data_IF_043186668080
#
_entry.id   IF_043186668080
#
_cell.length_a   1.000
_cell.length_b   1.000
_cell.length_c   1.000
_cell.angle_alpha   90.00
_cell.angle_beta   90.00
_cell.angle_gamma   90.00
#
_symmetry.space_group_name_H-M   'P 1'
#
loop_
_entity.id
_entity.type
_entity.pdbx_description
1 polymer ?
#
# COMPACT_ATOMS: atom_id res chain seq x y z
N UNK A 1 13.32 60.72 15.53
CA UNK A 1 12.95 59.42 15.12
C UNK A 1 13.21 58.79 13.96
N UNK A 2 14.08 57.48 14.67
CA UNK A 2 15.49 57.15 13.69
C UNK A 2 14.31 55.63 13.44
N UNK A 3 14.16 54.96 12.23
CA UNK A 3 13.13 53.89 11.84
C UNK A 3 14.55 52.93 11.82
N UNK A 4 14.57 51.89 12.93
CA UNK A 4 15.84 51.05 12.93
C UNK A 4 14.84 49.44 12.24
N UNK A 5 15.28 49.43 11.11
CA UNK A 5 14.44 48.00 10.85
C UNK A 5 15.20 46.82 10.63
N UNK A 6 14.75 45.94 11.82
CA UNK A 6 14.95 44.39 12.00
C UNK A 6 15.11 43.58 10.69
N UNK A 7 15.92 43.04 9.81
CA UNK A 7 16.09 41.99 9.21
C UNK A 7 14.70 41.11 10.22
N UNK A 8 13.56 40.42 9.54
CA UNK A 8 13.18 39.34 9.97
C UNK A 8 14.27 37.79 9.18
N UNK A 9 15.03 37.67 10.12
CA UNK A 9 15.79 36.59 10.33
C UNK A 9 14.70 35.14 10.40
N UNK A 10 13.69 34.89 9.13
CA UNK A 10 12.96 34.13 9.32
C UNK A 10 13.30 32.62 8.44
N UNK A 11 14.25 32.23 8.38
CA UNK A 11 15.27 31.03 7.88
C UNK A 11 15.40 30.03 9.47
N UNK A 12 14.04 29.81 9.94
CA UNK A 12 13.96 28.86 11.21
C UNK A 12 14.73 26.96 9.91
N UNK A 13 15.64 26.50 10.10
CA UNK A 13 15.99 25.60 9.29
C UNK A 13 15.25 24.13 9.62
N UNK A 14 14.44 23.63 8.88
CA UNK A 14 13.95 22.07 9.27
C UNK A 14 15.00 21.19 10.31
N UNK A 15 14.09 20.75 11.31
CA UNK A 15 14.62 19.54 12.14
C UNK A 15 14.86 18.62 11.70
N UNK A 16 15.08 17.67 12.45
CA UNK A 16 16.00 16.62 11.95
C UNK A 16 15.27 14.93 11.35
N UNK A 17 13.80 15.45 12.42
CA UNK A 17 13.05 14.77 11.84
C UNK A 17 12.30 15.20 10.42
N UNK A 18 11.86 16.33 9.88
CA UNK A 18 11.30 17.01 9.16
C UNK A 18 12.40 16.28 7.76
N UNK A 19 13.49 16.73 8.12
CA UNK A 19 14.48 15.90 7.07
C UNK A 19 14.80 14.64 6.82
N UNK A 20 13.95 13.96 7.44
CA UNK A 20 14.00 12.37 7.62
C UNK A 20 13.51 12.16 7.34
N UNK A 21 11.98 12.56 7.19
CA UNK A 21 10.35 12.33 6.22
C UNK A 21 10.56 12.80 4.75
N UNK A 22 11.40 14.03 4.83
CA UNK A 22 11.38 14.72 3.46
C UNK A 22 12.37 13.87 2.35
N UNK A 23 13.50 13.36 3.23
CA UNK A 23 14.27 12.07 2.44
C UNK A 23 13.15 10.86 1.92
N UNK A 24 12.46 10.37 2.98
CA UNK A 24 11.83 9.21 2.93
C UNK A 24 10.54 9.30 1.64
N UNK A 25 9.82 10.16 1.79
CA UNK A 25 9.22 10.67 0.76
C UNK A 25 10.26 11.22 -1.08
N UNK A 26 11.15 11.64 -0.95
CA UNK A 26 11.83 11.84 -2.29
C UNK A 26 12.27 10.60 -2.19
N UNK A 27 12.78 9.21 -1.78
CA UNK A 27 12.55 8.29 -1.94
C UNK A 27 11.70 7.15 -2.48
N UNK A 28 10.65 7.68 -1.68
CA UNK A 28 9.45 6.83 -2.37
C UNK A 28 9.25 7.50 -4.04
N UNK A 29 8.96 8.96 -3.77
CA UNK A 29 8.58 9.71 -5.14
C UNK A 29 9.63 8.61 -6.31
N UNK A 30 11.25 8.66 -5.94
CA UNK A 30 11.88 8.19 -7.14
C UNK A 30 11.87 6.44 -7.62
N UNK A 31 11.38 6.11 -6.57
CA UNK A 31 10.75 4.60 -6.68
C UNK A 31 9.30 4.34 -7.46
N UNK A 32 8.66 5.58 -6.96
CA UNK A 32 7.32 5.14 -8.27
C UNK A 32 7.37 5.94 -9.27
N UNK A 33 8.85 5.92 -9.76
CA UNK A 33 8.58 6.46 -11.36
C UNK A 33 7.76 5.67 -12.36
N UNK A 34 7.32 6.18 -13.44
CA UNK A 34 6.25 5.00 -14.26
C UNK A 34 5.57 4.29 -13.68
N UNK A 35 4.98 3.33 -14.46
CA UNK A 35 4.00 2.63 -14.10
C UNK A 35 4.97 0.83 -13.14
N UNK A 36 5.72 0.82 -13.57
CA UNK A 36 6.75 -0.70 -12.98
C UNK A 36 7.48 0.02 -11.61
N UNK A 37 7.32 -0.45 -10.73
CA UNK A 37 8.14 0.13 -9.36
C UNK A 37 8.99 -1.42 -8.66
N UNK A 38 10.42 -1.07 -8.29
CA UNK A 38 10.49 -2.49 -7.40
C UNK A 38 11.00 -1.51 -6.11
N UNK A 39 10.34 -2.14 -4.92
CA UNK A 39 9.99 -1.29 -3.86
C UNK A 39 10.82 -2.37 -2.63
N UNK A 40 11.82 -1.79 -2.55
CA UNK A 40 13.12 -2.32 -1.43
C UNK A 40 11.96 -2.98 -0.22
N UNK A 41 12.25 -3.89 0.37
CA UNK A 41 11.36 -4.55 1.77
C UNK A 41 11.33 -4.03 3.03
N UNK A 42 11.16 -2.86 2.80
CA UNK A 42 11.29 -1.71 4.15
C UNK A 42 9.99 -1.07 4.66
N UNK A 43 9.69 -1.57 5.50
CA UNK A 43 8.23 -1.26 6.06
C UNK A 43 8.42 -0.15 6.72
N UNK A 44 9.24 0.59 6.59
CA UNK A 44 9.24 2.04 7.47
C UNK A 44 8.92 2.91 5.75
N UNK A 45 8.86 2.65 4.75
CA UNK A 45 9.05 3.31 3.35
C UNK A 45 7.32 3.35 2.94
N UNK A 46 6.65 2.22 3.57
CA UNK A 46 5.32 1.72 2.89
C UNK A 46 4.38 3.10 2.57
N UNK A 47 4.04 3.63 4.14
CA UNK A 47 3.40 4.96 3.94
C UNK A 47 3.60 6.31 3.11
N UNK A 48 4.87 6.28 3.14
CA UNK A 48 5.14 7.26 2.04
C UNK A 48 4.78 6.73 0.37
N UNK A 49 5.04 5.67 0.08
CA UNK A 49 4.69 4.84 -1.19
C UNK A 49 3.56 4.99 -1.59
N UNK A 50 2.51 4.89 -0.33
CA UNK A 50 1.33 4.91 -0.30
C UNK A 50 0.67 6.61 -0.54
N UNK A 51 1.64 7.59 -0.09
CA UNK A 51 1.44 8.75 -0.52
C UNK A 51 1.78 9.23 -1.74
N UNK A 52 2.53 8.55 -2.79
CA UNK A 52 2.76 8.51 -4.42
C UNK A 52 1.59 8.47 -5.06
N UNK A 53 0.49 7.35 -4.53
CA UNK A 53 -0.26 6.58 -4.90
C UNK A 53 -1.86 7.93 -4.87
N UNK A 54 -1.48 8.35 -3.51
CA UNK A 54 -2.66 9.37 -3.33
C UNK A 54 -2.22 10.57 -4.29
N UNK A 55 -1.14 10.76 -4.46
CA UNK A 55 -0.73 11.97 -5.32
C UNK A 55 -1.40 12.03 -6.79
N UNK A 56 -0.49 10.71 -7.38
CA UNK A 56 -0.83 9.73 -8.99
C UNK A 56 -2.90 10.17 -9.10
N UNK A 57 -3.32 9.90 -7.92
CA UNK A 57 -4.57 9.26 -8.14
C UNK A 57 -5.60 11.10 -8.18
N UNK A 58 -5.12 11.49 -7.18
CA UNK A 58 -5.45 13.30 -7.60
C UNK A 58 -5.10 14.43 -8.49
N UNK A 59 -3.68 13.85 -9.50
CA UNK A 59 -3.61 14.69 -10.63
C UNK A 59 -4.55 13.74 -11.81
N UNK A 60 -5.04 12.61 -11.33
CA UNK A 60 -5.45 11.86 -12.57
C UNK A 60 -7.21 12.35 -11.93
N UNK A 61 -7.93 13.05 -10.85
CA UNK A 61 -9.33 14.19 -10.96
C UNK A 61 -9.89 12.44 -10.10
N UNK A 62 -9.40 11.62 -9.42
CA UNK A 62 -10.49 10.86 -8.61
C UNK A 62 -10.91 11.23 -7.87
N UNK A 63 -12.12 10.69 -7.20
CA UNK A 63 -12.93 11.33 -5.81
C UNK A 63 -11.94 11.43 -4.22
N UNK A 64 -12.45 11.99 -3.58
CA UNK A 64 -11.70 12.53 -2.17
C UNK A 64 -11.91 10.68 -1.57
N UNK A 65 -12.88 10.26 -1.46
CA UNK A 65 -13.31 9.23 -0.84
C UNK A 65 -12.63 7.94 -1.54
N UNK A 66 -12.64 7.76 -3.11
CA UNK A 66 -12.01 6.77 -3.41
C UNK A 66 -10.46 6.77 -3.05
N UNK A 67 -9.26 8.01 -3.35
CA UNK A 67 -8.23 8.25 -2.92
C UNK A 67 -7.99 7.68 -1.34
N UNK A 68 -8.74 7.67 -1.13
CA UNK A 68 -8.64 7.88 0.83
C UNK A 68 -8.55 5.77 0.58
N UNK A 69 -10.04 5.38 0.53
CA UNK A 69 -9.71 3.93 0.03
C UNK A 69 -8.98 3.05 -0.56
N UNK A 70 -8.56 3.51 -2.07
CA UNK A 70 -7.39 2.91 -2.57
C UNK A 70 -6.21 3.55 -1.65
N UNK A 71 -6.00 4.64 -1.34
CA UNK A 71 -4.53 4.40 -0.37
C UNK A 71 -4.76 3.87 0.44
N UNK A 72 -5.56 3.25 1.43
CA UNK A 72 -5.45 2.69 2.39
C UNK A 72 -5.85 0.69 2.27
N UNK A 73 -6.51 0.66 0.75
CA UNK A 73 -6.52 -0.68 0.63
C UNK A 73 -4.72 -1.15 -0.77
N UNK A 74 -4.09 -0.11 -0.83
CA UNK A 74 -2.66 -0.34 -1.43
C UNK A 74 -1.74 -0.10 -0.52
N UNK A 75 -1.84 0.02 0.62
CA UNK A 75 -0.90 -0.05 1.68
C UNK A 75 -1.17 -1.10 2.37
N UNK A 76 -2.32 -2.23 2.94
CA UNK A 76 -2.44 -3.69 2.82
C UNK A 76 -1.79 -4.20 2.25
N UNK A 77 -2.28 -4.17 0.85
CA UNK A 77 -1.69 -5.24 -0.23
C UNK A 77 -0.03 -5.42 -0.22
N UNK A 78 0.62 -3.74 -0.09
CA UNK A 78 1.84 -3.32 0.18
C UNK A 78 2.35 -4.31 1.40
N UNK A 79 1.69 -3.95 2.46
CA UNK A 79 2.07 -4.94 3.75
C UNK A 79 2.32 -6.25 3.92
N UNK A 80 1.28 -6.61 3.41
CA UNK A 80 0.62 -8.02 2.94
C UNK A 80 1.86 -8.69 2.17
N UNK A 81 2.41 -8.33 1.13
CA UNK A 81 3.83 -8.44 0.15
C UNK A 81 5.26 -8.48 1.00
N UNK A 82 5.13 -7.14 1.71
CA UNK A 82 6.40 -7.03 2.50
C UNK A 82 6.40 -8.41 3.73
N UNK A 83 5.40 -7.83 4.63
CA UNK A 83 5.82 -8.61 5.80
C UNK A 83 5.22 -10.60 6.21
N UNK A 84 4.13 -10.92 4.76
CA UNK A 84 3.59 -11.65 4.83
C UNK A 84 4.22 -12.44 4.01
N UNK A 85 4.47 -11.85 2.60
CA UNK A 85 5.27 -12.81 0.97
C UNK A 85 6.60 -12.70 1.74
N UNK A 86 6.87 -11.67 1.69
CA UNK A 86 8.52 -11.82 1.79
C UNK A 86 9.65 -11.88 2.97
N UNK A 87 8.90 -11.65 4.17
CA UNK A 87 9.26 -11.90 5.45
C UNK A 87 8.87 -13.66 6.36
N UNK A 88 7.62 -13.70 5.91
CA UNK A 88 6.62 -15.27 6.64
C UNK A 88 6.14 -14.72 7.75
N UNK A 89 6.03 -13.50 8.49
CA UNK A 89 5.89 -13.12 9.02
C UNK A 89 4.52 -12.33 9.62
N UNK A 90 3.96 -13.41 10.92
CA UNK A 90 2.06 -12.90 11.28
C UNK A 90 2.48 -12.87 12.81
N UNK A 91 1.51 -12.01 12.91
CA UNK A 91 1.21 -11.31 14.47
C UNK A 91 0.73 -12.30 14.93
N UNK A 92 1.40 -12.91 16.20
CA UNK A 92 0.86 -14.12 16.79
C UNK A 92 -0.79 -13.64 18.02
N UNK A 93 -1.24 -14.49 18.28
CA UNK A 93 -2.59 -14.11 19.44
C UNK A 93 -1.58 -13.38 19.96
N UNK A 94 -2.81 -12.72 20.71
CA UNK A 94 -2.42 -11.96 22.19
C UNK A 94 -0.62 -11.54 22.20
N UNK A 95 0.51 -11.18 21.32
CA UNK A 95 1.67 -10.66 21.21
C UNK A 95 1.27 -9.17 20.87
N UNK A 96 1.86 -8.42 21.89
CA UNK A 96 2.38 -7.39 21.75
C UNK A 96 2.76 -6.75 20.44
N UNK A 97 2.08 -5.70 20.03
CA UNK A 97 2.39 -4.81 18.83
C UNK A 97 4.55 -4.41 18.58
N UNK A 98 5.02 -4.10 19.64
CA UNK A 98 6.02 -3.91 19.85
C UNK A 98 6.86 -5.00 19.87
N UNK A 99 6.97 -6.22 20.04
CA UNK A 99 7.64 -7.31 19.83
C UNK A 99 7.38 -7.74 18.44
N UNK A 100 5.90 -7.64 17.70
CA UNK A 100 5.91 -8.33 16.33
C UNK A 100 6.49 -7.07 15.45
N UNK A 101 6.87 -5.67 15.69
CA UNK A 101 7.35 -5.16 14.97
C UNK A 101 8.72 -4.98 15.16
N UNK A 102 9.11 -5.59 16.16
CA UNK A 102 10.65 -5.85 16.45
C UNK A 102 11.13 -7.08 15.63
N UNK A 103 10.56 -8.25 15.63
CA UNK A 103 10.51 -8.95 14.58
C UNK A 103 10.35 -8.91 13.18
N UNK A 104 9.68 -8.16 12.95
CA UNK A 104 9.35 -7.49 11.05
C UNK A 104 11.19 -6.53 10.88
N UNK A 105 11.48 -5.81 12.36
CA UNK A 105 12.98 -5.54 12.01
C UNK A 105 14.13 -6.26 11.23
N UNK A 106 14.18 -7.08 12.55
CA UNK A 106 14.95 -8.12 12.76
C UNK A 106 15.30 -8.84 11.14
N UNK A 107 14.23 -9.34 10.54
CA UNK A 107 13.81 -9.75 9.47
C UNK A 107 14.21 -9.33 7.89
N UNK A 108 14.09 -7.87 8.32
CA UNK A 108 14.37 -6.62 7.22
C UNK A 108 15.83 -6.56 7.30
N UNK A 109 16.15 -6.30 8.44
CA UNK A 109 18.15 -6.46 8.52
C UNK A 109 18.93 -7.86 7.95
N UNK A 110 18.12 -8.95 7.94
CA UNK A 110 18.10 -10.29 7.12
C UNK A 110 17.98 -10.82 5.97
N UNK A 111 16.76 -10.88 5.63
CA UNK A 111 15.93 -11.43 4.70
C UNK A 111 15.34 -10.34 3.56
N UNK A 112 14.53 -9.37 4.35
CA UNK A 112 14.46 -8.19 3.47
C UNK A 112 15.88 -7.57 3.13
N UNK A 113 16.98 -7.73 3.12
CA UNK A 113 17.87 -6.36 2.06
C UNK A 113 17.96 -7.71 0.81
N UNK A 114 17.61 -9.01 0.84
CA UNK A 114 17.76 -9.31 -0.43
C UNK A 114 16.27 -9.74 -1.05
N UNK A 115 15.17 -9.15 -0.83
CA UNK A 115 14.00 -9.01 -1.14
C UNK A 115 13.54 -7.75 -1.74
N UNK A 116 12.40 -8.11 -3.03
CA UNK A 116 11.95 -6.68 -2.89
C UNK A 116 10.37 -7.03 -3.01
N UNK A 117 9.64 -6.21 -3.23
CA UNK A 117 8.09 -5.84 -4.05
C UNK A 117 7.87 -5.34 -4.96
N UNK A 118 6.98 -5.82 -6.14
CA UNK A 118 7.34 -5.59 -7.66
C UNK A 118 5.96 -5.19 -8.17
N UNK A 119 6.06 -4.09 -8.26
CA UNK A 119 4.26 -3.21 -8.14
C UNK A 119 4.26 -2.73 -9.92
N UNK A 120 2.86 -3.22 -10.55
CA UNK A 120 2.35 -2.43 -11.19
C UNK A 120 1.16 -1.42 -11.27
N UNK A 121 1.32 -0.52 -11.17
CA UNK A 121 0.96 0.81 -10.87
C UNK A 121 0.35 1.26 -12.43
N UNK A 122 -0.76 0.64 -12.96
CA UNK A 122 -1.52 1.29 -14.44
C UNK A 122 -2.70 2.38 -14.06
N UNK A 123 -2.71 3.20 -14.32
CA UNK A 123 -3.37 4.48 -14.09
C UNK A 123 -4.32 5.03 -15.98
N UNK A 124 -5.18 4.45 -15.97
CA UNK A 124 -5.81 4.21 -17.05
C UNK A 124 -6.67 6.05 -16.91
N UNK A 125 -7.38 6.08 -17.87
CA UNK A 125 -8.52 7.51 -17.65
C UNK A 125 -9.99 7.23 -16.91
N UNK A 126 -10.09 6.07 -17.11
CA UNK A 126 -11.15 5.91 -15.94
C UNK A 126 -11.60 4.21 -14.71
N UNK A 127 -9.81 3.76 -14.87
CA UNK A 127 -9.84 2.82 -14.16
C UNK A 127 -8.64 2.53 -13.61
N UNK A 128 -7.97 2.25 -12.29
CA UNK A 128 -6.90 2.09 -12.13
C UNK A 128 -6.41 0.15 -11.60
N UNK A 129 -5.56 -0.46 -11.82
CA UNK A 129 -4.99 -1.54 -11.90
C UNK A 129 -3.34 -1.71 -11.24
N UNK A 130 -3.36 -2.10 -10.10
CA UNK A 130 -2.51 -2.38 -9.31
C UNK A 130 -2.05 -3.84 -9.48
N UNK A 131 -1.26 -4.20 -9.57
CA UNK A 131 -0.12 -5.69 -9.64
C UNK A 131 0.39 -5.49 -8.79
N UNK A 132 0.60 -6.36 -7.04
CA UNK A 132 1.85 -6.47 -6.39
C UNK A 132 1.64 -7.73 -6.24
N UNK A 133 3.56 -7.60 -6.35
CA UNK A 133 4.03 -9.26 -6.33
C UNK A 133 5.49 -9.51 -5.40
N UNK A 134 4.99 -10.43 -4.30
CA UNK A 134 6.06 -10.62 -3.68
C UNK A 134 7.02 -11.68 -4.15
N UNK A 135 8.30 -11.57 -3.47
CA UNK A 135 9.39 -12.80 -4.04
C UNK A 135 9.23 -13.95 -2.49
N UNK A 136 8.29 -14.32 -2.05
CA UNK A 136 7.85 -15.29 -1.26
C UNK A 136 7.50 -16.71 -1.81
N UNK A 137 7.46 -17.52 -0.76
CA UNK A 137 6.79 -18.81 -1.00
C UNK A 137 5.48 -18.72 -1.85
N UNK A 138 4.92 -17.57 -1.33
CA UNK A 138 3.32 -17.96 -1.75
C UNK A 138 2.32 -18.40 -0.59
N UNK A 139 1.37 -18.56 -1.52
CA UNK A 139 -0.14 -19.28 -0.30
C UNK A 139 -1.35 -20.11 -1.44
N UNK A 140 -1.93 -20.79 -0.58
CA UNK A 140 -2.67 -21.79 -0.93
C UNK A 140 -4.16 -21.10 -1.74
N UNK A 141 -3.97 -20.21 -3.14
CA UNK A 141 -4.91 -19.66 -3.57
C UNK A 141 -6.74 -20.73 -3.44
N UNK A 142 -6.38 -21.50 -3.74
CA UNK A 142 -7.89 -22.43 -3.79
C UNK A 142 -8.50 -22.40 -2.18
N UNK A 143 -7.69 -22.52 -1.14
CA UNK A 143 -8.99 -22.24 -0.12
C UNK A 143 -9.16 -20.48 0.04
N UNK A 144 -8.64 -19.64 -0.75
CA UNK A 144 -8.92 -17.88 -0.36
C UNK A 144 -10.24 -17.23 -1.36
N UNK A 145 -10.17 -18.22 -2.22
CA UNK A 145 -11.24 -18.06 -3.55
C UNK A 145 -12.90 -19.33 -3.61
N UNK A 146 -13.49 -18.65 -2.49
CA UNK A 146 -14.73 -18.73 -2.56
C UNK A 146 -15.57 -17.29 -2.24
N UNK A 147 -15.90 -17.16 -3.65
CA UNK A 147 -16.93 -16.68 -4.01
C UNK A 147 -18.49 -16.82 -3.72
N UNK A 148 -18.33 -18.13 -3.06
CA UNK A 148 -19.71 -19.45 -3.10
C UNK A 148 -20.33 -19.05 -1.85
N UNK A 149 -22.09 -18.22 -1.75
CA UNK A 149 -22.30 -18.39 -0.70
C UNK A 149 -22.50 -19.30 0.20
N UNK A 150 -22.26 -20.81 -0.21
CA UNK A 150 -22.79 -21.89 0.41
C UNK A 150 -21.70 -22.73 1.24
N UNK A 151 -20.38 -22.32 0.85
CA UNK A 151 -19.22 -22.57 1.62
C UNK A 151 -18.62 -22.00 2.73
N UNK A 152 -18.20 -22.16 3.91
CA UNK A 152 -17.08 -21.13 4.82
C UNK A 152 -16.10 -21.04 4.09
N UNK A 153 -15.99 -19.03 4.21
CA UNK A 153 -14.69 -19.16 3.69
C UNK A 153 -13.57 -19.44 4.85
N UNK A 154 -12.66 -19.52 4.27
CA UNK A 154 -10.86 -19.27 4.91
C UNK A 154 -11.31 -18.16 5.99
N UNK A 155 -11.49 -18.43 7.44
CA UNK A 155 -11.48 -18.33 8.41
C UNK A 155 -11.19 -16.29 8.12
N UNK A 156 -12.21 -15.56 8.48
CA UNK A 156 -11.70 -14.04 8.81
C UNK A 156 -10.69 -14.04 10.04
N UNK A 157 -10.05 -14.31 10.62
CA UNK A 157 -8.70 -14.71 11.55
C UNK A 157 -7.64 -14.57 11.13
N UNK A 158 -7.72 -15.83 10.18
CA UNK A 158 -6.66 -16.26 9.07
C UNK A 158 -5.59 -15.26 8.13
N UNK A 159 -7.11 -14.12 7.72
CA UNK A 159 -6.67 -12.94 6.78
C UNK A 159 -6.67 -11.66 6.75
N UNK A 160 -6.53 -11.66 7.95
CA UNK A 160 -6.49 -10.15 8.76
C UNK A 160 -7.76 -9.60 8.13
N UNK A 161 -8.02 -8.36 9.20
CA UNK A 161 -8.86 -7.18 8.30
C UNK A 161 -8.92 -6.59 7.21
N UNK A 162 -7.63 -6.46 6.84
CA UNK A 162 -7.81 -5.73 5.21
C UNK A 162 -7.96 -6.51 4.33
N UNK A 163 -7.47 -8.10 4.26
CA UNK A 163 -7.95 -8.63 2.64
C UNK A 163 -9.30 -8.47 2.40
N UNK A 164 -10.42 -8.05 3.57
CA UNK A 164 -11.72 -8.73 3.61
C UNK A 164 -12.15 -6.93 3.08
N UNK A 165 -11.53 -6.11 3.42
CA UNK A 165 -11.92 -4.69 2.92
C UNK A 165 -10.91 -4.44 1.88
N UNK A 166 -10.21 -5.18 1.13
CA UNK A 166 -9.98 -4.86 -0.57
C UNK A 166 -10.65 -5.95 -1.34
N UNK A 167 -11.10 -6.67 -0.62
CA UNK A 167 -11.88 -7.31 -1.61
C UNK A 167 -13.58 -6.99 -1.63
N UNK A 168 -14.03 -6.31 -1.01
CA UNK A 168 -15.09 -5.53 -0.82
C UNK A 168 -14.85 -4.29 -1.73
N UNK A 169 -13.86 -3.34 -2.06
CA UNK A 169 -13.61 -2.44 -2.54
C UNK A 169 -13.12 -2.57 -3.97
N UNK A 170 -12.48 -3.30 -4.40
CA UNK A 170 -11.73 -3.51 -5.91
C UNK A 170 -13.04 -4.06 -6.48
N UNK A 171 -13.43 -4.07 -7.86
CA UNK A 171 -14.50 -4.36 -8.50
C UNK A 171 -13.77 -5.60 -9.45
N UNK A 172 -12.52 -5.63 -9.00
CA UNK A 172 -12.02 -7.16 -9.02
C UNK A 172 -10.89 -7.61 -8.66
N UNK A 173 -10.36 -8.53 -8.12
CA UNK A 173 -9.35 -9.23 -7.73
C UNK A 173 -8.44 -10.24 -8.25
N UNK A 174 -7.43 -10.76 -8.42
CA UNK A 174 -7.23 -12.34 -8.91
C UNK A 174 -5.55 -12.30 -8.31
N UNK A 175 -5.94 -13.31 -8.14
CA UNK A 175 -4.33 -14.09 -7.46
C UNK A 175 -3.45 -15.02 -8.57
N UNK A 176 -2.25 -15.08 -8.44
CA UNK A 176 -1.28 -15.91 -9.79
C UNK A 176 -1.97 -17.83 -8.78
N UNK A 177 -1.53 -18.66 -9.68
CA UNK A 177 -1.11 -20.09 -9.16
C UNK A 177 -0.55 -20.24 -7.85
N UNK A 178 0.70 -19.13 -7.75
CA UNK A 178 1.43 -19.45 -6.70
C UNK A 178 1.09 -18.70 -5.42
N UNK A 179 -0.13 -17.50 -5.81
CA UNK A 179 -0.41 -17.09 -4.43
C UNK A 179 0.72 -15.66 -3.55
N UNK A 180 1.34 -15.82 -4.61
CA UNK A 180 2.37 -14.52 -4.24
C UNK A 180 2.38 -13.30 -5.28
N UNK A 181 0.86 -12.82 -6.29
CA UNK A 181 0.94 -11.99 -6.99
C UNK A 181 -0.22 -11.60 -6.45
N UNK A 182 -1.05 -10.25 -6.17
CA UNK A 182 -2.74 -10.45 -6.00
C UNK A 182 -2.39 -9.30 -7.50
N UNK A 183 -3.71 -9.14 -8.21
CA UNK A 183 -4.14 -7.97 -9.14
C UNK A 183 -5.03 -7.56 -8.75
N UNK A 184 -5.31 -6.22 -8.56
CA UNK A 184 -7.01 -5.76 -8.37
C UNK A 184 -7.00 -4.27 -9.35
N UNK A 185 -8.58 -4.13 -9.62
CA UNK A 185 -8.77 -3.27 -10.58
C UNK A 185 -9.99 -2.52 -9.57
N UNK A 186 -9.99 -1.13 -10.04
CA UNK A 186 -10.72 -0.16 -9.70
C UNK A 186 -11.17 0.85 -11.04
N UNK A 187 -12.56 0.68 -11.45
CA UNK A 187 -13.28 1.51 -11.93
C UNK A 187 -13.90 2.91 -11.33
N UNK A 188 -13.50 4.34 -12.16
CA UNK A 188 -13.67 4.89 -11.35
C UNK A 188 -15.72 5.09 -11.90
N UNK A 189 -16.34 5.23 -10.92
CA UNK A 189 -17.88 5.70 -10.87
C UNK A 189 -18.52 6.62 -12.53
N UNK A 190 -18.91 6.46 -13.16
CA UNK A 190 -19.31 7.40 -14.25
C UNK A 190 -20.15 7.81 -13.44
N UNK A 191 -20.39 9.33 -13.74
CA UNK A 191 -22.02 9.56 -13.95
C UNK A 191 -22.85 9.23 -14.26
N UNK A 192 -23.06 8.52 -15.69
CA UNK A 192 -24.38 7.28 -15.78
C UNK A 192 -24.35 6.62 -14.64
N UNK A 193 -23.14 6.14 -14.45
CA UNK A 193 -23.84 4.83 -12.71
C UNK A 193 -24.36 5.32 -11.61
N UNK A 194 -23.85 6.80 -11.68
CA UNK A 194 -24.78 7.35 -10.30
C UNK A 194 -26.13 7.78 -10.56
N UNK A 195 -26.62 7.94 -11.93
CA UNK A 195 -27.68 8.33 -12.34
C UNK A 195 -28.91 6.88 -12.88
N UNK A 196 -28.18 6.36 -12.84
CA UNK A 196 -28.99 4.93 -12.64
C UNK A 196 -29.09 3.67 -11.89
N UNK A 197 -28.85 4.66 -10.33
CA UNK A 197 -28.97 3.78 -9.29
C UNK A 197 -30.41 4.46 -8.50
N UNK A 198 -30.94 5.36 -9.17
CA UNK A 198 -32.73 5.68 -8.93
C UNK A 198 -33.40 5.14 -9.58
#
# INVERSE_FOLDING_TARGET
MADGNRPDDTTAGKSEDELKEEALMNRARELCQGTSWKIPNDHELAPDIGLVVVEKLQKARWSEDDIGLMAEAFNELLTNAMIHGNLGLRKNPGEPTQKFLQRIKDAERSIGKSTSVHITFDLGVDSVTIVVMDEGPGFDVSSSVTSDPSREPVSMAEMGRGVSFTKMYFDSIVYNGKGNQVTVMKRKLSTKDLLSAE
#
